data_IF_397303018478
#
_entry.id   IF_397303018478
#
_cell.length_a   1.000
_cell.length_b   1.000
_cell.length_c   1.000
_cell.angle_alpha   90.00
_cell.angle_beta   90.00
_cell.angle_gamma   90.00
#
_symmetry.space_group_name_H-M   'P 1'
#
loop_
_entity.id
_entity.type
_entity.pdbx_description
1 polymer ?
#
# COMPACT_ATOMS: atom_id res chain seq x y z
N UNK A 1 -20.23 -52.07 15.90
CA UNK A 1 -20.33 -51.45 17.08
C UNK A 1 -20.14 -50.66 16.38
N UNK A 2 -21.27 -49.31 16.16
CA UNK A 2 -21.47 -47.89 15.56
C UNK A 2 -22.07 -47.63 16.12
N UNK A 3 -22.08 -46.95 18.02
CA UNK A 3 -22.72 -46.41 18.67
C UNK A 3 -23.10 -44.90 19.05
N UNK A 4 -23.32 -44.07 17.50
CA UNK A 4 -23.80 -42.70 17.80
C UNK A 4 -25.09 -42.09 18.08
N UNK A 5 -25.25 -41.54 19.04
CA UNK A 5 -26.54 -41.13 19.47
C UNK A 5 -27.31 -40.07 18.23
N UNK A 6 -28.54 -40.91 17.60
CA UNK A 6 -29.10 -40.62 16.29
C UNK A 6 -29.65 -38.87 16.65
N UNK A 7 -30.10 -38.88 17.76
CA UNK A 7 -30.72 -37.73 18.36
C UNK A 7 -29.88 -36.72 18.54
N UNK A 8 -28.26 -36.35 18.70
CA UNK A 8 -27.59 -35.57 19.25
C UNK A 8 -27.57 -34.54 17.44
N UNK A 9 -27.08 -35.42 16.89
CA UNK A 9 -26.36 -35.31 15.55
C UNK A 9 -27.45 -34.58 14.62
N UNK A 10 -28.91 -34.96 14.72
CA UNK A 10 -29.70 -34.22 13.95
C UNK A 10 -30.67 -33.11 14.27
N UNK A 11 -31.04 -33.32 16.17
CA UNK A 11 -31.52 -32.31 16.62
C UNK A 11 -31.58 -31.52 17.43
N UNK A 12 -30.21 -31.52 17.88
CA UNK A 12 -29.00 -30.30 18.36
C UNK A 12 -29.07 -31.30 20.29
N UNK A 13 -28.07 -30.90 20.99
CA UNK A 13 -28.10 -31.16 22.49
C UNK A 13 -28.72 -31.25 23.13
N UNK A 14 -30.26 -30.30 23.18
CA UNK A 14 -31.11 -29.81 23.70
C UNK A 14 -32.26 -29.84 23.69
N UNK A 15 -32.41 -31.34 22.99
CA UNK A 15 -33.57 -31.81 22.26
C UNK A 15 -34.50 -33.30 23.19
N UNK A 16 -35.77 -32.87 24.03
CA UNK A 16 -36.62 -33.70 24.91
C UNK A 16 -37.58 -33.69 23.84
N UNK A 17 -37.70 -34.88 23.51
CA UNK A 17 -39.02 -35.55 22.74
C UNK A 17 -40.01 -35.59 23.98
N UNK A 18 -41.10 -35.22 23.46
CA UNK A 18 -41.86 -35.44 24.31
C UNK A 18 -42.96 -37.13 24.19
N UNK A 19 -43.30 -37.56 24.78
CA UNK A 19 -44.05 -39.53 25.42
C UNK A 19 -44.61 -39.90 24.20
N UNK A 20 -45.10 -38.89 23.16
CA UNK A 20 -46.47 -38.52 22.51
C UNK A 20 -45.63 -38.00 21.00
N UNK A 21 -44.65 -37.66 20.66
CA UNK A 21 -44.24 -37.11 19.87
C UNK A 21 -43.98 -37.64 18.40
N UNK A 22 -44.10 -37.12 17.37
CA UNK A 22 -43.80 -37.89 16.37
C UNK A 22 -42.64 -36.91 15.63
N UNK A 23 -41.52 -37.16 15.59
CA UNK A 23 -40.35 -35.99 15.00
C UNK A 23 -39.92 -36.51 13.59
N UNK A 24 -40.32 -36.12 12.31
CA UNK A 24 -40.04 -36.30 11.20
C UNK A 24 -38.71 -35.72 10.97
N UNK A 25 -37.59 -36.02 10.16
CA UNK A 25 -36.23 -35.51 9.62
C UNK A 25 -36.90 -35.42 8.39
N UNK A 26 -37.06 -34.23 7.35
CA UNK A 26 -37.37 -34.26 5.94
C UNK A 26 -36.34 -33.57 5.23
N UNK A 27 -35.24 -34.56 4.87
CA UNK A 27 -34.12 -34.33 3.83
C UNK A 27 -34.80 -33.52 2.67
N UNK A 28 -34.19 -32.39 2.28
CA UNK A 28 -34.66 -31.33 1.40
C UNK A 28 -34.05 -32.12 0.14
N UNK A 29 -34.43 -32.66 -1.28
CA UNK A 29 -33.77 -32.43 -2.32
C UNK A 29 -32.71 -31.11 -2.63
N UNK A 30 -31.46 -31.64 -2.80
CA UNK A 30 -30.50 -30.93 -3.03
C UNK A 30 -31.07 -29.70 -4.02
N UNK A 31 -31.90 -30.08 -4.86
CA UNK A 31 -32.63 -28.63 -5.98
C UNK A 31 -33.96 -27.76 -5.18
N UNK A 32 -33.63 -27.97 -3.79
CA UNK A 32 -35.02 -27.37 -2.84
C UNK A 32 -34.47 -26.67 -1.96
N UNK A 33 -33.13 -26.37 -2.03
CA UNK A 33 -32.82 -25.21 -1.30
C UNK A 33 -33.37 -23.80 -1.84
N UNK A 34 -34.62 -23.31 -1.67
CA UNK A 34 -34.70 -22.29 -1.92
C UNK A 34 -34.28 -21.30 -1.27
N UNK A 35 -33.62 -20.52 -2.25
CA UNK A 35 -32.81 -19.16 -1.47
C UNK A 35 -33.78 -18.41 -0.53
N UNK A 36 -33.27 -18.60 0.39
CA UNK A 36 -34.05 -18.20 2.10
C UNK A 36 -33.70 -16.92 2.10
N UNK A 37 -33.84 -15.74 1.51
CA UNK A 37 -33.66 -14.15 1.45
C UNK A 37 -33.69 -13.82 2.78
N UNK A 38 -33.73 -14.25 4.08
CA UNK A 38 -33.75 -13.99 5.17
C UNK A 38 -32.32 -13.79 6.37
N UNK A 39 -32.19 -12.99 6.41
CA UNK A 39 -30.92 -11.94 7.13
C UNK A 39 -30.86 -12.63 8.45
N UNK A 40 -30.13 -13.86 8.66
CA UNK A 40 -30.36 -14.59 10.10
C UNK A 40 -29.14 -13.60 10.91
N UNK A 41 -29.08 -12.43 11.07
CA UNK A 41 -27.98 -11.82 11.75
C UNK A 41 -26.19 -11.97 11.37
N UNK A 42 -26.35 -12.91 10.05
CA UNK A 42 -24.81 -13.06 9.52
C UNK A 42 -24.37 -11.91 8.69
N UNK A 43 -25.36 -10.35 8.51
CA UNK A 43 -24.59 -9.65 7.87
C UNK A 43 -24.03 -9.05 9.48
N UNK A 44 -24.63 -8.31 10.47
CA UNK A 44 -24.47 -7.97 11.22
C UNK A 44 -23.11 -8.65 12.30
N UNK A 45 -23.48 -10.21 12.46
CA UNK A 45 -21.79 -10.91 12.26
C UNK A 45 -20.77 -10.01 11.83
N UNK A 46 -20.98 -10.46 10.36
CA UNK A 46 -19.55 -9.67 9.24
C UNK A 46 -19.24 -8.88 9.57
N UNK A 47 -19.92 -7.73 9.97
CA UNK A 47 -19.55 -6.40 9.82
C UNK A 47 -19.15 -6.15 11.60
N UNK A 48 -19.41 -6.80 12.46
CA UNK A 48 -18.49 -6.95 13.77
C UNK A 48 -17.04 -7.44 13.75
N UNK A 49 -16.98 -8.53 12.68
CA UNK A 49 -15.64 -9.29 12.25
C UNK A 49 -14.87 -8.07 12.24
N UNK A 50 -15.45 -7.58 10.78
CA UNK A 50 -14.47 -6.96 10.16
C UNK A 50 -13.80 -5.61 10.82
N UNK A 51 -14.93 -5.05 11.20
CA UNK A 51 -14.03 -3.74 12.65
C UNK A 51 -13.58 -4.37 13.36
N UNK A 52 -13.66 -5.80 13.95
CA UNK A 52 -12.06 -6.08 14.75
C UNK A 52 -10.96 -6.25 14.09
N UNK A 53 -10.89 -6.33 12.76
CA UNK A 53 -9.31 -5.86 12.07
C UNK A 53 -9.37 -4.68 12.08
N UNK A 54 -9.92 -3.47 12.40
CA UNK A 54 -9.53 -2.13 12.41
C UNK A 54 -7.72 -2.13 12.94
N UNK A 55 -6.81 -1.58 11.92
CA UNK A 55 -5.54 -1.44 12.13
C UNK A 55 -5.15 -0.25 13.34
N UNK A 56 -4.23 -0.63 14.23
CA UNK A 56 -3.49 0.18 14.91
C UNK A 56 -2.50 1.31 13.84
N UNK A 57 -2.45 2.86 14.91
CA UNK A 57 -1.94 3.64 14.21
C UNK A 57 -0.21 3.01 13.37
N UNK A 58 0.45 2.34 14.06
CA UNK A 58 1.36 1.87 13.66
C UNK A 58 1.74 0.99 12.55
N UNK A 59 0.16 -0.10 12.03
CA UNK A 59 0.77 -0.37 11.57
C UNK A 59 -0.25 -0.29 10.05
N UNK A 60 -0.61 0.74 10.08
CA UNK A 60 -1.13 1.69 8.56
C UNK A 60 -0.45 1.62 7.88
N UNK A 61 -0.47 1.13 6.56
CA UNK A 61 0.39 0.96 5.07
C UNK A 61 0.97 2.40 5.10
N UNK A 62 2.14 2.46 4.63
CA UNK A 62 2.89 3.62 4.06
C UNK A 62 2.12 4.29 3.32
N UNK A 63 2.61 5.20 2.95
CA UNK A 63 2.20 5.69 1.46
C UNK A 63 2.00 5.10 -0.17
N UNK A 64 3.48 4.13 -0.12
CA UNK A 64 3.31 3.54 -1.71
C UNK A 64 3.08 2.36 -1.34
N UNK A 65 2.77 2.03 0.21
CA UNK A 65 1.90 0.43 0.27
C UNK A 65 0.60 0.55 -0.42
N UNK A 66 0.06 1.57 -0.10
CA UNK A 66 -1.34 1.90 0.22
C UNK A 66 -2.38 1.10 -1.14
N UNK A 67 -1.77 0.96 -2.08
CA UNK A 67 -2.07 0.56 -3.47
C UNK A 67 -2.03 -0.74 -3.33
N UNK A 68 -0.69 -1.81 -2.49
CA UNK A 68 -0.78 -3.24 -2.58
C UNK A 68 -1.62 -3.51 -1.31
N UNK A 69 -2.10 -3.00 -0.45
CA UNK A 69 -2.70 -2.88 0.88
C UNK A 69 -3.99 -2.90 0.29
N UNK A 70 -4.82 -2.32 -0.62
CA UNK A 70 -6.06 -2.26 -0.99
C UNK A 70 -6.04 -3.73 -2.48
N UNK A 71 -4.90 -4.09 -2.71
CA UNK A 71 -4.54 -5.46 -3.52
C UNK A 71 -5.11 -6.56 -2.56
N UNK A 72 -4.71 -6.80 -1.48
CA UNK A 72 -4.97 -7.77 -0.40
C UNK A 72 -7.06 -8.58 -0.37
N UNK A 73 -6.74 -9.62 -0.08
CA UNK A 73 -7.97 -10.03 -0.06
C UNK A 73 -8.66 -9.12 1.44
N UNK A 74 -10.08 -8.87 1.76
CA UNK A 74 -10.69 -8.47 3.15
C UNK A 74 -10.51 -9.39 3.84
N UNK A 75 -9.99 -8.84 5.00
CA UNK A 75 -9.87 -9.46 6.02
C UNK A 75 -11.12 -10.51 7.16
N UNK A 76 -12.02 -10.00 6.55
CA UNK A 76 -13.24 -11.19 6.77
C UNK A 76 -13.93 -10.55 5.41
N UNK A 77 -13.83 -11.88 4.72
CA UNK A 77 -15.09 -11.58 3.21
C UNK A 77 -16.49 -11.62 3.61
N UNK A 78 -17.28 -10.83 2.41
CA UNK A 78 -18.59 -10.81 2.63
C UNK A 78 -19.23 -12.55 2.58
N UNK A 79 -19.95 -13.10 2.79
CA UNK A 79 -20.39 -14.40 2.66
C UNK A 79 -21.81 -13.95 1.50
N UNK A 80 -21.92 -15.13 0.80
CA UNK A 80 -23.07 -14.93 -0.57
C UNK A 80 -23.01 -16.43 -0.61
N UNK A 81 -24.77 -16.55 -1.21
CA UNK A 81 -25.18 -17.72 -1.95
C UNK A 81 -24.33 -17.86 -3.38
N UNK A 82 -23.93 -19.27 -3.44
CA UNK A 82 -23.85 -19.47 -4.91
C UNK A 82 -24.37 -19.07 -6.18
N UNK A 83 -25.97 -19.21 -6.13
CA UNK A 83 -25.97 -18.47 -7.15
C UNK A 83 -26.49 -17.02 -7.63
N UNK A 84 -26.35 -16.56 -6.32
CA UNK A 84 -26.02 -15.00 -6.26
C UNK A 84 -24.46 -14.92 -6.55
N UNK A 85 -23.72 -15.51 -6.15
CA UNK A 85 -22.26 -14.97 -6.31
C UNK A 85 -22.32 -15.15 -7.94
N UNK A 86 -22.78 -16.18 -8.66
CA UNK A 86 -22.21 -17.00 -10.28
C UNK A 86 -23.53 -15.88 -10.47
N UNK A 87 -24.58 -15.52 -10.38
CA UNK A 87 -25.43 -14.04 -11.15
C UNK A 87 -24.82 -12.67 -11.30
N UNK A 88 -24.16 -12.97 -10.15
CA UNK A 88 -23.12 -11.28 -10.00
C UNK A 88 -21.98 -11.58 -11.09
N UNK A 89 -21.19 -12.33 -10.73
CA UNK A 89 -19.72 -12.74 -11.76
C UNK A 89 -20.39 -12.71 -13.25
N UNK A 90 -21.82 -13.13 -13.70
CA UNK A 90 -22.23 -13.01 -15.40
C UNK A 90 -22.46 -11.62 -15.43
N UNK A 91 -22.80 -10.91 -14.23
CA UNK A 91 -23.53 -9.67 -14.72
C UNK A 91 -22.27 -8.58 -14.89
N UNK A 92 -21.37 -8.97 -14.33
CA UNK A 92 -20.24 -7.74 -14.30
C UNK A 92 -20.11 -7.60 -15.83
N UNK A 93 -19.89 -6.17 -16.16
CA UNK A 93 -19.49 -5.90 -17.44
C UNK A 93 -18.04 -6.63 -17.91
N UNK A 94 -16.63 -6.64 -16.81
CA UNK A 94 -15.85 -6.88 -16.89
C UNK A 94 -15.29 -8.65 -16.24
N UNK A 95 -15.48 -9.20 -16.31
CA UNK A 95 -15.31 -10.62 -15.72
C UNK A 95 -14.20 -10.31 -14.62
N UNK A 96 -13.83 -10.64 -13.12
CA UNK A 96 -13.06 -10.43 -12.23
C UNK A 96 -13.05 -11.74 -11.34
N UNK A 97 -12.81 -12.97 -11.69
CA UNK A 97 -12.86 -13.66 -11.00
C UNK A 97 -12.07 -13.39 -9.20
N UNK A 98 -11.12 -12.73 -9.69
CA UNK A 98 -10.28 -12.63 -8.27
C UNK A 98 -10.65 -11.60 -8.03
N UNK A 99 -11.23 -10.36 -8.56
CA UNK A 99 -11.63 -9.44 -7.35
C UNK A 99 -12.68 -10.23 -6.81
N UNK A 100 -13.53 -10.97 -7.00
CA UNK A 100 -14.80 -11.70 -6.35
C UNK A 100 -14.24 -12.43 -5.36
N UNK A 101 -13.29 -13.31 -5.86
CA UNK A 101 -12.70 -13.93 -4.65
C UNK A 101 -11.76 -13.37 -3.26
N UNK A 102 -11.42 -11.87 -3.44
CA UNK A 102 -10.58 -10.95 -2.36
C UNK A 102 -11.79 -10.48 -1.53
N UNK A 103 -13.11 -10.32 -2.31
CA UNK A 103 -14.45 -10.07 -1.09
C UNK A 103 -14.86 -10.66 -0.51
N UNK A 104 -15.43 -11.70 -1.49
CA UNK A 104 -16.60 -12.50 -1.39
C UNK A 104 -16.47 -14.24 -0.65
N UNK A 105 -17.00 -14.98 -0.06
CA UNK A 105 -17.23 -16.10 0.40
C UNK A 105 -18.23 -16.73 -0.31
N UNK A 106 -18.01 -18.25 -0.50
CA UNK A 106 -19.66 -18.90 -0.77
C UNK A 106 -19.75 -19.42 0.61
N UNK A 107 -21.25 -19.39 0.89
CA UNK A 107 -21.38 -19.73 2.04
C UNK A 107 -23.19 -19.88 1.63
N UNK A 108 -23.76 -20.94 1.51
CA UNK A 108 -25.25 -20.79 1.63
C UNK A 108 -26.19 -20.72 2.38
N UNK A 109 -25.70 -21.33 3.66
CA UNK A 109 -25.97 -21.33 4.92
C UNK A 109 -25.94 -19.95 6.19
N UNK A 110 -24.88 -19.51 5.98
CA UNK A 110 -24.90 -17.43 6.86
C UNK A 110 -24.52 -16.77 5.65
N UNK A 111 -25.39 -16.27 4.58
CA UNK A 111 -25.34 -15.24 3.61
C UNK A 111 -25.45 -14.04 4.37
N UNK A 112 -24.68 -13.24 4.18
CA UNK A 112 -25.23 -11.56 4.23
C UNK A 112 -26.06 -11.05 3.34
N UNK A 113 -27.50 -11.45 3.38
CA UNK A 113 -28.66 -11.15 2.95
C UNK A 113 -28.46 -9.26 2.91
N UNK A 114 -28.78 -9.15 4.35
CA UNK A 114 -29.01 -7.35 4.29
C UNK A 114 -28.04 -6.56 3.66
N UNK A 115 -26.53 -6.97 3.23
CA UNK A 115 -25.72 -6.90 2.43
C UNK A 115 -25.99 -6.69 1.10
N UNK A 116 -26.54 -7.85 0.69
CA UNK A 116 -27.19 -7.73 -0.74
C UNK A 116 -28.14 -6.69 -0.90
N UNK A 117 -29.65 -6.90 -0.30
CA UNK A 117 -30.06 -5.50 -0.24
C UNK A 117 -30.32 -4.48 -0.62
N UNK A 118 -29.32 -3.68 0.65
CA UNK A 118 -28.88 -2.45 1.06
C UNK A 118 -27.94 -1.99 0.33
N UNK A 119 -26.68 -2.87 -0.43
CA UNK A 119 -25.83 -2.61 -1.10
C UNK A 119 -25.27 -3.56 -2.12
N UNK A 120 -25.20 -4.46 -1.93
CA UNK A 120 -25.22 -5.34 -3.24
C UNK A 120 -26.23 -5.15 -4.13
N UNK A 121 -27.31 -5.10 -4.46
CA UNK A 121 -28.38 -4.85 -5.58
C UNK A 121 -28.49 -3.21 -6.29
N UNK A 122 -28.13 -2.56 -5.40
CA UNK A 122 -27.95 -0.82 -6.32
C UNK A 122 -26.33 -1.01 -7.00
N UNK A 123 -25.30 -1.97 -6.61
CA UNK A 123 -24.17 -1.96 -7.76
C UNK A 123 -24.46 -2.87 -8.70
N UNK A 124 -25.24 -3.74 -8.83
CA UNK A 124 -25.51 -5.20 -9.75
C UNK A 124 -26.95 -4.24 -10.70
N UNK A 125 -27.62 -3.82 -10.10
CA UNK A 125 -28.73 -2.65 -10.98
C UNK A 125 -28.55 -1.34 -11.00
N UNK A 126 -27.70 -0.59 -11.02
CA UNK A 126 -27.03 0.39 -10.97
C UNK A 126 -28.11 1.33 -12.24
N UNK A 127 -28.93 2.28 -12.58
CA UNK A 127 -29.60 2.79 -13.11
C UNK A 127 -29.02 3.77 -13.69
N UNK A 128 -29.10 3.96 -15.01
CA UNK A 128 -28.26 5.06 -15.73
C UNK A 128 -28.59 6.38 -15.32
N UNK A 129 -27.76 7.25 -14.64
CA UNK A 129 -27.62 8.63 -13.67
C UNK A 129 -28.00 9.57 -14.49
N UNK A 130 -27.89 9.84 -16.29
CA UNK A 130 -27.67 10.05 -17.10
C UNK A 130 -26.71 11.50 -17.52
N UNK A 131 -26.69 12.70 -17.84
CA UNK A 131 -25.51 13.48 -18.31
C UNK A 131 -25.02 14.72 -17.48
N UNK A 132 -26.02 14.59 -16.08
CA UNK A 132 -25.22 16.03 -15.56
C UNK A 132 -24.72 15.96 -14.02
N UNK A 133 -24.04 16.69 -13.48
CA UNK A 133 -23.69 16.49 -12.17
C UNK A 133 -24.40 15.70 -11.19
N UNK A 134 -25.43 16.46 -11.10
CA UNK A 134 -26.90 16.94 -10.44
C UNK A 134 -27.26 15.25 -10.04
N UNK A 135 -27.64 14.27 -11.20
CA UNK A 135 -28.14 13.45 -11.54
C UNK A 135 -27.00 12.17 -11.34
N UNK A 136 -25.64 12.78 -11.33
CA UNK A 136 -24.50 11.56 -10.75
C UNK A 136 -24.74 11.42 -9.32
N UNK A 137 -25.63 12.19 -8.46
CA UNK A 137 -25.26 11.82 -7.06
C UNK A 137 -25.90 10.94 -6.37
N UNK A 138 -26.93 10.68 -7.21
CA UNK A 138 -27.25 8.98 -6.31
C UNK A 138 -26.67 7.97 -6.85
N UNK A 139 -26.21 8.03 -7.69
CA UNK A 139 -25.02 7.01 -8.06
C UNK A 139 -24.04 7.04 -7.25
N UNK A 140 -23.10 7.74 -6.95
CA UNK A 140 -22.38 7.94 -6.23
C UNK A 140 -22.25 7.94 -4.95
N UNK A 141 -23.75 8.12 -4.76
CA UNK A 141 -24.53 7.87 -3.06
C UNK A 141 -24.64 6.28 -2.84
N UNK A 142 -24.88 5.56 -3.86
CA UNK A 142 -24.91 4.26 -3.98
C UNK A 142 -23.46 3.68 -4.15
N UNK A 143 -23.26 4.18 -4.38
CA UNK A 143 -21.32 3.09 -4.63
C UNK A 143 -20.35 3.86 -3.41
N UNK A 144 -20.58 4.85 -3.06
CA UNK A 144 -19.35 4.88 -1.66
C UNK A 144 -20.47 5.58 -0.26
N UNK A 145 -20.91 7.02 -0.64
CA UNK A 145 -22.03 6.95 0.56
C UNK A 145 -22.52 5.80 1.61
N UNK A 146 -23.19 4.94 0.81
CA UNK A 146 -24.17 3.69 1.14
C UNK A 146 -23.03 2.75 1.92
N UNK A 147 -22.07 2.87 0.93
CA UNK A 147 -21.02 1.64 1.45
C UNK A 147 -20.57 1.98 3.18
N UNK A 148 -20.08 3.62 3.36
CA UNK A 148 -19.61 3.85 4.38
C UNK A 148 -20.79 3.68 5.54
N UNK A 149 -21.77 4.29 4.97
CA UNK A 149 -22.82 4.58 6.23
C UNK A 149 -23.44 2.82 6.32
N UNK A 150 -22.71 1.95 5.91
CA UNK A 150 -23.16 0.78 5.78
C UNK A 150 -21.87 -0.44 7.09
N UNK A 151 -20.84 0.16 6.46
CA UNK A 151 -19.88 -0.55 7.09
C UNK A 151 -19.24 0.22 8.64
N UNK A 152 -19.12 1.35 8.61
CA UNK A 152 -18.96 1.97 9.77
C UNK A 152 -19.66 3.21 10.11
N UNK A 153 -20.90 2.93 10.29
CA UNK A 153 -21.96 3.63 10.36
C UNK A 153 -22.22 4.35 12.02
N UNK A 154 -21.19 3.56 12.92
CA UNK A 154 -21.13 4.03 14.46
C UNK A 154 -19.68 4.58 14.84
N UNK A 155 -19.35 5.03 13.50
CA UNK A 155 -18.12 5.75 13.85
C UNK A 155 -18.13 6.81 13.23
N UNK A 156 -18.67 7.34 12.34
CA UNK A 156 -18.64 8.29 11.37
C UNK A 156 -20.10 9.03 10.68
N UNK A 157 -20.10 10.11 10.22
CA UNK A 157 -21.38 10.38 9.51
C UNK A 157 -20.76 10.97 8.19
N UNK A 158 -21.58 10.83 6.81
CA UNK A 158 -21.78 11.43 5.44
C UNK A 158 -22.28 12.82 5.81
N UNK A 159 -21.83 13.37 4.89
CA UNK A 159 -22.44 15.01 4.64
C UNK A 159 -22.30 15.27 3.26
N UNK A 160 -23.20 16.30 2.13
CA UNK A 160 -23.05 16.59 1.61
C UNK A 160 -22.68 17.84 0.88
N UNK A 161 -21.89 18.58 0.17
CA UNK A 161 -21.81 19.93 0.01
C UNK A 161 -21.75 20.78 1.06
N UNK A 162 -21.25 20.43 2.16
CA UNK A 162 -20.68 21.42 3.35
C UNK A 162 -19.63 21.71 3.57
N UNK A 163 -18.85 22.68 4.46
CA UNK A 163 -17.99 22.98 4.84
C UNK A 163 -17.75 22.62 6.18
N UNK A 164 -18.62 21.68 6.90
CA UNK A 164 -18.26 21.54 8.22
C UNK A 164 -17.85 20.46 8.57
N UNK A 165 -16.45 20.94 9.25
CA UNK A 165 -15.17 20.62 9.68
C UNK A 165 -14.07 20.27 8.13
N UNK A 166 -14.46 20.57 7.27
CA UNK A 166 -13.87 20.09 6.02
C UNK A 166 -12.55 20.70 5.68
N UNK A 167 -11.93 21.46 6.74
CA UNK A 167 -10.79 22.34 6.52
C UNK A 167 -10.51 23.01 5.46
N UNK A 168 -11.74 23.52 5.31
CA UNK A 168 -11.39 23.53 3.28
C UNK A 168 -12.02 25.30 3.61
N UNK A 169 -11.94 26.14 4.38
CA UNK A 169 -12.78 27.68 4.69
C UNK A 169 -13.77 27.55 4.33
N UNK A 170 -13.95 28.61 3.22
CA UNK A 170 -15.76 28.71 2.79
C UNK A 170 -16.25 27.46 1.91
N UNK A 171 -15.21 26.38 0.88
CA UNK A 171 -15.50 25.92 -0.16
C UNK A 171 -15.89 24.63 0.91
N UNK A 172 -16.96 24.15 -0.20
CA UNK A 172 -17.77 22.86 0.17
C UNK A 172 -17.24 22.03 -0.78
N UNK A 173 -16.99 20.98 -0.08
CA UNK A 173 -16.65 19.21 -0.75
C UNK A 173 -17.77 18.69 -1.41
N UNK A 174 -17.94 18.22 -2.24
CA UNK A 174 -19.29 17.41 -2.73
C UNK A 174 -19.99 16.70 -1.50
N UNK A 175 -18.74 15.34 -1.04
CA UNK A 175 -19.00 14.89 -0.16
C UNK A 175 -17.86 14.68 0.67
N UNK A 176 -18.28 14.21 2.04
CA UNK A 176 -17.66 14.32 3.75
C UNK A 176 -17.74 13.32 4.29
N UNK A 177 -16.77 12.26 4.87
CA UNK A 177 -16.94 11.61 5.74
C UNK A 177 -16.60 11.72 7.08
N UNK A 178 -17.24 12.20 8.45
CA UNK A 178 -16.69 13.19 9.72
C UNK A 178 -16.65 11.55 10.53
N UNK A 179 -15.55 11.79 11.40
CA UNK A 179 -15.19 10.96 12.78
C UNK A 179 -15.36 12.39 13.56
N UNK A 180 -15.41 12.08 14.64
CA UNK A 180 -15.57 13.77 15.87
C UNK A 180 -14.57 14.48 15.19
N UNK A 181 -15.98 14.64 14.49
CA UNK A 181 -15.47 16.77 13.97
C UNK A 181 -14.18 16.51 13.15
N UNK A 182 -13.69 15.32 12.57
CA UNK A 182 -12.40 15.52 11.78
C UNK A 182 -12.81 14.76 10.34
N UNK A 183 -12.69 15.48 9.27
CA UNK A 183 -13.46 15.01 8.06
C UNK A 183 -12.30 13.94 7.23
N UNK A 184 -11.66 12.55 7.46
CA UNK A 184 -11.48 11.85 7.71
C UNK A 184 -11.72 11.16 6.11
N UNK A 185 -12.98 11.59 5.14
CA UNK A 185 -12.29 11.05 3.72
C UNK A 185 -13.33 11.65 2.74
N UNK A 186 -13.12 12.85 1.77
CA UNK A 186 -13.68 13.46 1.10
C UNK A 186 -13.77 13.28 -0.48
N UNK A 187 -14.76 14.23 -1.05
CA UNK A 187 -15.22 14.01 -2.63
C UNK A 187 -15.39 14.95 -3.23
N UNK A 188 -15.06 15.23 -4.81
CA UNK A 188 -15.69 16.37 -5.63
C UNK A 188 -15.56 15.57 -7.28
N UNK A 189 -16.74 16.00 -7.13
CA UNK A 189 -17.74 15.11 -8.42
C UNK A 189 -18.25 15.91 -9.01
N UNK A 190 -17.81 15.59 -10.82
CA UNK A 190 -18.02 16.49 -11.67
C UNK A 190 -19.20 15.86 -12.89
N UNK A 191 -19.92 16.97 -13.34
CA UNK A 191 -20.51 16.20 -14.74
C UNK A 191 -19.77 15.27 -15.63
N UNK A 192 -20.41 14.53 -16.47
CA UNK A 192 -19.53 13.79 -17.68
C UNK A 192 -19.16 14.90 -18.59
N UNK A 193 -18.18 14.84 -19.19
CA UNK A 193 -17.68 15.38 -20.04
C UNK A 193 -16.34 16.70 -19.53
N UNK A 194 -16.46 17.00 -18.44
CA UNK A 194 -15.39 17.59 -17.73
C UNK A 194 -14.32 17.08 -17.35
N UNK A 195 -13.06 17.44 -17.55
CA UNK A 195 -11.71 17.56 -17.39
C UNK A 195 -11.46 16.69 -15.80
N UNK A 196 -11.42 15.82 -15.74
CA UNK A 196 -10.55 14.76 -14.56
C UNK A 196 -9.75 15.83 -13.30
N UNK A 197 -9.30 16.68 -13.74
CA UNK A 197 -8.03 17.43 -13.20
C UNK A 197 -9.18 19.06 -12.34
N UNK A 198 -10.36 19.00 -13.04
CA UNK A 198 -11.19 19.97 -12.37
C UNK A 198 -11.39 19.32 -11.07
N UNK A 199 -12.14 18.37 -10.64
CA UNK A 199 -12.20 17.99 -9.48
C UNK A 199 -11.30 17.72 -8.51
N UNK A 200 -10.29 17.22 -9.14
CA UNK A 200 -9.16 16.52 -8.58
C UNK A 200 -8.58 18.00 -7.94
N UNK A 201 -8.74 18.90 -9.01
CA UNK A 201 -7.76 19.98 -8.02
C UNK A 201 -8.42 20.93 -6.97
N UNK A 202 -9.85 21.05 -7.09
CA UNK A 202 -10.99 21.23 -6.23
C UNK A 202 -10.76 20.52 -5.00
N UNK A 203 -10.69 18.76 -4.94
CA UNK A 203 -10.04 18.32 -4.03
C UNK A 203 -8.66 18.31 -3.15
N UNK A 204 -7.73 18.80 -3.46
CA UNK A 204 -6.50 19.58 -3.08
C UNK A 204 -6.26 20.77 -2.77
N UNK A 205 -6.83 22.20 -3.42
CA UNK A 205 -6.18 23.00 -3.32
C UNK A 205 -7.67 23.62 -2.63
N UNK A 206 -8.23 23.00 -2.01
CA UNK A 206 -9.59 23.72 -0.80
C UNK A 206 -8.75 22.90 0.09
N UNK A 207 -8.06 22.00 0.27
CA UNK A 207 -7.36 21.47 1.59
C UNK A 207 -6.71 22.32 2.22
N UNK A 208 -6.62 22.72 3.33
CA UNK A 208 -6.50 23.02 4.57
C UNK A 208 -5.98 21.75 5.23
N UNK A 209 -4.39 21.69 5.53
CA UNK A 209 -4.34 20.45 6.30
C UNK A 209 -4.49 21.01 8.15
N UNK A 210 -5.50 20.31 8.78
CA UNK A 210 -6.07 20.68 10.28
C UNK A 210 -5.48 19.12 10.64
N UNK A 211 -4.95 18.09 10.62
CA UNK A 211 -4.81 16.80 10.47
C UNK A 211 -4.16 16.35 11.16
N UNK A 212 -3.33 17.35 12.31
CA UNK A 212 -1.73 16.95 12.84
C UNK A 212 -0.76 16.13 11.88
N UNK A 213 -0.50 14.94 12.54
CA UNK A 213 0.83 13.76 12.43
C UNK A 213 -0.01 12.75 11.41
N UNK A 214 -1.53 12.97 11.03
CA UNK A 214 -2.06 11.83 9.97
C UNK A 214 -1.05 11.51 9.20
N UNK A 215 -0.73 10.05 9.11
CA UNK A 215 0.00 10.10 7.49
C UNK A 215 -0.34 10.39 5.85
N UNK A 216 -1.90 10.36 5.75
CA UNK A 216 -2.49 10.81 5.06
C UNK A 216 -3.96 10.66 5.18
N UNK A 217 -4.66 11.23 4.32
CA UNK A 217 -6.25 10.99 4.12
C UNK A 217 -6.57 10.66 2.80
N UNK A 218 -7.49 9.84 2.88
CA UNK A 218 -8.29 9.19 1.61
C UNK A 218 -9.40 10.56 1.03
N UNK A 219 -9.23 10.23 -0.50
CA UNK A 219 -10.26 11.09 -0.95
C UNK A 219 -10.48 10.69 -2.47
N UNK A 220 -11.63 11.18 -3.07
CA UNK A 220 -12.06 10.51 -4.37
C UNK A 220 -12.04 12.09 -5.01
N UNK A 221 -11.70 11.90 -6.76
CA UNK A 221 -12.74 12.86 -7.78
C UNK A 221 -13.21 12.25 -9.00
N UNK A 222 -14.36 12.57 -9.34
CA UNK A 222 -15.04 11.84 -10.10
C UNK A 222 -15.17 12.54 -11.59
N UNK A 223 -15.95 12.00 -12.59
CA UNK A 223 -16.36 12.67 -13.88
C UNK A 223 -17.21 11.87 -14.60
N UNK A 224 -18.45 11.82 -13.79
CA UNK A 224 -19.40 10.68 -15.01
C UNK A 224 -18.79 9.40 -14.25
N UNK A 225 -18.52 8.77 -14.96
CA UNK A 225 -18.78 7.26 -14.63
C UNK A 225 -16.64 6.87 -14.40
N UNK A 226 -16.12 8.03 -14.93
CA UNK A 226 -14.64 7.46 -14.48
C UNK A 226 -14.33 8.10 -12.88
N UNK A 227 -13.87 7.11 -12.02
CA UNK A 227 -13.55 7.47 -10.55
C UNK A 227 -12.51 7.35 -10.20
N UNK A 228 -11.32 8.35 -9.41
CA UNK A 228 -10.19 7.99 -9.08
C UNK A 228 -10.08 8.14 -7.63
N UNK A 229 -9.17 7.06 -7.00
CA UNK A 229 -9.09 7.46 -5.35
C UNK A 229 -7.76 8.00 -4.95
N UNK A 230 -7.53 8.72 -4.00
CA UNK A 230 -6.50 9.19 -4.14
C UNK A 230 -5.79 9.32 -2.35
N UNK A 231 -4.74 9.15 -2.11
CA UNK A 231 -4.11 9.28 -0.61
C UNK A 231 -3.64 10.50 -0.68
N UNK A 232 -3.64 11.28 0.45
CA UNK A 232 -3.27 12.85 0.48
C UNK A 232 -2.35 12.99 1.49
N UNK A 233 -1.14 13.03 1.14
CA UNK A 233 -0.46 13.44 2.43
C UNK A 233 0.12 14.74 2.57
N UNK A 234 0.75 14.85 4.15
CA UNK A 234 1.74 16.36 4.30
C UNK A 234 2.91 16.54 3.55
N UNK A 235 3.59 16.94 3.27
CA UNK A 235 4.51 17.04 2.91
C UNK A 235 5.83 17.56 3.47
N UNK A 236 5.17 19.40 3.68
CA UNK A 236 5.99 20.11 4.79
C UNK A 236 5.41 21.17 5.71
N UNK A 237 5.83 21.42 6.90
CA UNK A 237 5.44 22.48 7.77
C UNK A 237 4.79 23.87 7.03
N UNK A 238 5.30 24.42 5.35
CA UNK A 238 4.83 25.52 4.69
C UNK A 238 4.51 24.87 3.33
N UNK A 239 4.30 23.85 2.79
CA UNK A 239 3.72 23.27 1.46
C UNK A 239 2.42 22.25 1.81
N UNK A 240 1.59 22.41 0.85
CA UNK A 240 0.44 21.75 1.09
C UNK A 240 0.64 20.38 0.04
N UNK A 241 -0.01 19.52 0.25
CA UNK A 241 -0.01 18.03 -0.23
C UNK A 241 0.73 17.70 -1.33
N UNK A 242 1.72 16.22 -1.37
CA UNK A 242 1.38 15.53 -2.52
C UNK A 242 0.15 14.29 -2.51
N UNK A 243 0.08 14.13 -3.85
CA UNK A 243 -0.60 12.87 -4.29
C UNK A 243 0.13 11.89 -4.76
N UNK A 244 -1.00 10.56 -4.44
CA UNK A 244 0.03 9.18 -5.31
C UNK A 244 -1.37 8.72 -5.77
N UNK A 245 -1.19 8.99 -7.11
CA UNK A 245 -2.17 8.18 -8.00
C UNK A 245 -2.08 6.54 -7.83
N UNK A 246 -3.18 5.81 -7.41
CA UNK A 246 -3.17 4.16 -7.19
C UNK A 246 -2.74 3.59 -8.05
N UNK A 247 -1.86 3.58 -9.66
CA UNK A 247 -2.22 3.04 -10.60
C UNK A 247 -1.99 2.00 -10.76
N UNK A 248 -1.85 1.09 -10.90
CA UNK A 248 -1.31 -0.80 -11.32
C UNK A 248 0.46 -1.11 -11.66
N UNK A 249 0.24 -0.23 -12.74
CA UNK A 249 1.73 -0.46 -13.38
C UNK A 249 2.69 0.54 -13.46
N UNK A 250 2.62 1.89 -12.66
CA UNK A 250 3.44 2.85 -12.52
C UNK A 250 3.31 3.10 -11.48
N UNK A 251 4.12 4.32 -11.13
CA UNK A 251 4.58 4.97 -9.97
C UNK A 251 3.88 6.94 -10.23
N UNK A 252 2.73 7.31 -10.12
CA UNK A 252 2.78 8.42 -10.53
C UNK A 252 2.46 9.50 -9.37
N UNK A 253 3.59 10.28 -9.53
CA UNK A 253 3.83 11.63 -8.89
C UNK A 253 2.87 12.91 -9.21
N UNK A 254 2.35 13.65 -8.25
CA UNK A 254 1.40 14.74 -8.58
C UNK A 254 2.24 15.83 -7.86
N UNK A 255 2.26 17.02 -8.88
CA UNK A 255 3.01 18.05 -7.94
C UNK A 255 2.13 19.47 -8.32
N UNK A 256 1.65 19.96 -7.49
CA UNK A 256 1.22 21.55 -7.52
C UNK A 256 2.08 22.47 -8.96
N UNK A 257 1.13 22.85 -9.15
CA UNK A 257 1.77 24.13 -10.47
C UNK A 257 2.95 24.46 -10.30
N UNK A 258 3.08 25.34 -9.34
CA UNK A 258 4.05 25.96 -8.90
C UNK A 258 5.74 25.42 -8.57
N UNK A 259 5.43 24.36 -8.46
CA UNK A 259 6.31 23.23 -7.98
C UNK A 259 7.05 22.35 -9.14
N UNK A 260 6.00 21.54 -10.37
CA UNK A 260 6.05 21.04 -10.95
C UNK A 260 7.00 21.41 -11.78
N UNK A 261 7.01 22.40 -12.37
CA UNK A 261 8.35 22.93 -13.31
C UNK A 261 9.83 22.81 -12.89
N UNK A 262 10.01 22.59 -11.14
CA UNK A 262 11.25 22.61 -10.09
C UNK A 262 11.66 21.33 -10.37
N UNK A 263 10.96 20.45 -10.36
CA UNK A 263 10.44 18.92 -9.63
C UNK A 263 10.95 18.37 -10.95
N UNK A 264 10.09 18.55 -12.31
CA UNK A 264 10.32 17.66 -13.31
C UNK A 264 11.96 18.11 -13.88
N UNK A 265 12.42 19.11 -13.88
CA UNK A 265 13.67 19.61 -14.35
C UNK A 265 14.68 19.20 -13.20
N UNK A 266 14.68 18.87 -12.14
CA UNK A 266 15.54 18.24 -11.67
C UNK A 266 15.37 16.88 -11.65
N UNK A 267 14.45 15.96 -11.85
CA UNK A 267 14.18 14.41 -11.88
C UNK A 267 14.60 14.27 -13.21
N UNK A 268 14.04 15.53 -14.63
CA UNK A 268 14.90 15.02 -16.13
C UNK A 268 16.31 14.56 -15.96
N UNK A 269 17.01 16.04 -15.35
CA UNK A 269 18.55 16.07 -15.28
C UNK A 269 19.22 14.52 -14.65
N UNK A 270 18.41 14.23 -13.20
CA UNK A 270 18.96 13.23 -12.97
C UNK A 270 18.76 11.60 -13.49
N UNK A 271 17.46 11.59 -13.94
CA UNK A 271 17.09 10.46 -14.93
C UNK A 271 17.65 10.14 -16.02
N UNK A 272 18.24 11.34 -16.65
CA UNK A 272 18.71 11.38 -17.68
C UNK A 272 20.43 10.68 -17.79
N UNK A 273 21.02 10.79 -16.20
CA UNK A 273 21.94 10.65 -15.96
C UNK A 273 22.17 8.99 -15.69
N UNK A 274 20.79 8.55 -15.31
CA UNK A 274 20.66 7.60 -15.16
C UNK A 274 20.62 6.44 -15.90
N UNK A 275 19.73 6.84 -17.12
CA UNK A 275 19.77 6.48 -18.73
C UNK A 275 21.08 5.78 -19.23
N UNK A 276 21.61 7.36 -19.52
CA UNK A 276 23.29 7.42 -19.92
C UNK A 276 23.91 6.90 -19.78
N UNK A 277 24.18 6.57 -18.16
CA UNK A 277 25.22 5.75 -17.39
C UNK A 277 24.59 4.16 -17.51
N UNK A 278 23.73 3.73 -17.80
CA UNK A 278 22.96 2.84 -17.82
C UNK A 278 23.24 2.10 -16.20
N UNK A 279 22.90 2.80 -15.11
CA UNK A 279 22.78 2.73 -14.06
C UNK A 279 21.29 1.63 -13.24
N UNK A 280 21.69 0.83 -13.54
CA UNK A 280 21.15 -1.00 -12.43
C UNK A 280 20.69 -0.44 -11.47
N UNK A 281 19.20 -1.40 -11.63
CA UNK A 281 18.26 -1.67 -10.44
C UNK A 281 18.19 -0.03 -9.83
N UNK A 282 17.34 0.71 -11.13
CA UNK A 282 16.85 1.82 -10.89
C UNK A 282 15.34 1.79 -11.41
N UNK A 283 14.50 2.62 -11.13
CA UNK A 283 13.46 2.67 -11.79
C UNK A 283 13.83 3.80 -12.77
N UNK A 284 12.89 4.34 -14.01
CA UNK A 284 13.00 4.92 -15.22
C UNK A 284 11.42 6.14 -14.92
N UNK A 285 12.08 7.41 -15.07
CA UNK A 285 11.00 7.97 -15.55
C UNK A 285 10.48 7.40 -17.27
N UNK A 286 9.11 7.44 -17.57
CA UNK A 286 8.27 6.80 -18.35
C UNK A 286 8.25 8.20 -19.37
N UNK A 287 7.76 9.02 -18.69
CA UNK A 287 6.52 10.56 -19.16
C UNK A 287 6.71 11.56 -17.83
N UNK A 288 6.90 12.77 -18.25
CA UNK A 288 6.15 14.16 -17.74
C UNK A 288 5.21 14.48 -18.37
N UNK A 289 3.69 14.44 -17.42
CA UNK A 289 2.88 15.22 -18.07
C UNK A 289 2.67 16.68 -17.90
N UNK A 290 2.77 17.48 -18.73
CA UNK A 290 2.81 18.74 -18.11
C UNK A 290 1.26 19.35 -17.77
N UNK A 291 0.77 18.71 -18.71
CA UNK A 291 -1.03 19.17 -18.27
C UNK A 291 -1.53 19.18 -17.24
N UNK A 292 -1.71 17.60 -16.77
CA UNK A 292 -1.43 17.21 -15.42
C UNK A 292 -0.81 17.19 -14.38
N UNK A 293 0.62 18.02 -14.91
CA UNK A 293 1.63 18.03 -13.44
C UNK A 293 2.05 16.80 -12.81
N UNK A 294 2.38 15.35 -13.57
CA UNK A 294 2.90 14.94 -13.56
C UNK A 294 4.23 14.02 -13.93
N UNK A 295 4.79 13.44 -12.52
CA UNK A 295 5.61 12.44 -13.37
C UNK A 295 5.72 10.82 -13.47
N UNK A 296 5.27 10.31 -13.83
CA UNK A 296 5.58 9.19 -14.33
C UNK A 296 6.15 7.95 -14.12
N UNK A 297 6.61 7.03 -13.19
CA UNK A 297 8.11 6.00 -12.98
C UNK A 297 7.53 5.02 -13.45
N UNK A 298 8.54 4.49 -13.87
CA UNK A 298 8.55 2.58 -14.25
C UNK A 298 9.55 1.77 -13.87
N UNK A 299 9.99 0.71 -13.17
CA UNK A 299 9.13 -0.45 -13.07
C UNK A 299 8.57 0.22 -11.52
N UNK A 300 7.27 -0.10 -11.37
CA UNK A 300 6.16 -0.30 -10.21
C UNK A 300 6.98 -1.87 -9.38
N UNK A 301 6.81 -1.27 -8.65
CA UNK A 301 7.59 -2.89 -7.97
C UNK A 301 6.76 -3.46 -6.48
N UNK A 302 7.32 -3.91 -5.05
CA UNK A 302 6.34 -3.46 -4.13
C UNK A 302 7.12 -3.21 -2.81
N UNK A 303 6.68 -2.57 -2.24
CA UNK A 303 7.87 -1.63 -0.99
C UNK A 303 7.43 -3.21 0.28
N UNK A 304 8.72 -3.49 0.63
CA UNK A 304 8.83 -4.65 1.31
C UNK A 304 10.52 -4.85 2.04
N UNK A 305 10.43 -5.47 3.18
CA UNK A 305 11.54 -5.38 4.01
C UNK A 305 11.58 -7.02 3.44
N UNK A 306 13.25 -6.99 3.46
CA UNK A 306 13.77 -8.50 3.75
C UNK A 306 13.29 -9.81 4.26
N UNK A 307 12.68 -10.24 4.12
CA UNK A 307 11.89 -11.71 4.75
C UNK A 307 13.19 -12.74 5.39
N UNK A 308 14.15 -12.51 4.77
CA UNK A 308 15.43 -13.27 5.70
C UNK A 308 16.66 -12.75 5.44
N UNK A 309 17.92 -13.33 5.82
CA UNK A 309 19.53 -12.96 5.10
C UNK A 309 19.82 -12.82 3.89
N UNK A 310 19.29 -13.84 2.92
CA UNK A 310 19.43 -13.86 1.50
C UNK A 310 19.06 -12.89 0.53
N UNK A 311 17.59 -12.31 0.86
CA UNK A 311 17.12 -11.25 0.81
C UNK A 311 17.18 -10.36 1.15
N UNK A 312 18.11 -10.01 2.26
CA UNK A 312 19.00 -8.84 2.51
C UNK A 312 20.23 -8.44 1.90
N UNK A 313 20.99 -9.88 1.51
CA UNK A 313 22.01 -9.78 0.69
C UNK A 313 21.70 -9.15 -0.18
N UNK A 314 20.80 -9.80 -1.22
CA UNK A 314 20.42 -9.31 -2.89
C UNK A 314 19.74 -8.06 -2.52
N UNK A 315 19.00 -7.36 -1.70
CA UNK A 315 18.95 -5.86 -1.72
C UNK A 315 20.08 -5.15 -1.52
N UNK A 316 20.66 -5.43 -0.43
CA UNK A 316 22.23 -4.77 -0.31
C UNK A 316 23.26 -4.25 -2.00
N UNK A 317 23.08 -5.51 -2.25
CA UNK A 317 23.72 -6.15 -3.46
C UNK A 317 23.32 -5.43 -4.69
N UNK A 318 22.06 -5.31 -4.94
CA UNK A 318 20.92 -4.48 -6.29
C UNK A 318 21.21 -2.90 -5.71
N UNK A 319 21.24 -2.34 -4.43
CA UNK A 319 21.59 -0.80 -3.96
C UNK A 319 22.66 -0.24 -4.36
N UNK A 320 23.81 -1.41 -4.04
CA UNK A 320 25.54 -0.54 -4.28
C UNK A 320 25.60 -1.20 -5.26
N UNK A 321 24.99 -2.43 -6.70
CA UNK A 321 24.81 -2.30 -8.14
C UNK A 321 24.87 -0.80 -8.52
N UNK A 322 23.88 -0.32 -7.98
CA UNK A 322 23.24 1.12 -8.48
C UNK A 322 24.27 2.45 -8.51
N UNK A 323 24.93 1.79 -7.10
CA UNK A 323 25.78 3.47 -6.78
C UNK A 323 26.96 3.12 -7.41
N UNK A 324 27.45 2.32 -7.69
CA UNK A 324 28.66 2.34 -8.39
C UNK A 324 28.95 2.63 -9.21
N UNK A 325 27.62 2.68 -10.12
CA UNK A 325 27.34 3.67 -11.32
C UNK A 325 27.10 4.99 -10.96
N UNK A 326 26.20 4.88 -10.40
CA UNK A 326 25.91 6.45 -9.81
C UNK A 326 26.46 7.58 -9.35
N UNK A 327 27.81 7.02 -8.43
CA UNK A 327 29.26 7.40 -7.77
C UNK A 327 29.88 7.27 -8.71
N UNK A 328 30.15 6.91 -10.02
CA UNK A 328 30.85 7.18 -11.29
C UNK A 328 30.53 8.15 -11.76
N UNK A 329 29.12 8.19 -12.38
CA UNK A 329 28.75 9.80 -12.49
C UNK A 329 28.61 10.76 -11.99
N UNK A 330 29.88 10.99 -10.25
CA UNK A 330 29.72 11.76 -9.58
C UNK A 330 28.22 12.01 -9.30
N UNK A 331 27.08 11.40 -8.95
CA UNK A 331 25.87 11.78 -8.39
C UNK A 331 25.90 10.94 -7.05
N UNK A 332 24.65 11.01 -5.99
CA UNK A 332 24.61 10.31 -4.71
C UNK A 332 23.30 10.52 -4.76
N UNK A 333 22.14 9.57 -3.84
CA UNK A 333 20.75 9.56 -3.94
C UNK A 333 20.36 10.48 -2.79
N UNK A 334 21.01 10.47 -1.43
CA UNK A 334 20.89 10.51 -0.32
C UNK A 334 19.96 10.64 0.62
N UNK A 335 19.02 9.82 -0.38
CA UNK A 335 17.49 9.36 0.74
C UNK A 335 17.96 8.13 0.47
N UNK A 336 18.47 7.24 0.80
CA UNK A 336 18.42 5.66 0.87
C UNK A 336 17.94 5.20 1.91
N UNK A 337 16.44 4.45 1.77
CA UNK A 337 16.12 4.16 3.00
C UNK A 337 14.65 2.98 2.53
N UNK A 338 14.21 1.88 3.58
CA UNK A 338 13.31 0.72 2.99
C UNK A 338 12.49 1.63 2.37
N UNK A 339 12.06 2.58 2.56
CA UNK A 339 10.75 3.55 1.36
C UNK A 339 11.11 3.44 0.27
N UNK A 340 12.62 3.58 -0.07
CA UNK A 340 12.90 3.77 -1.22
C UNK A 340 13.72 2.36 -2.36
N UNK A 341 13.66 1.28 -1.45
CA UNK A 341 14.40 0.02 -1.63
C UNK A 341 13.33 -1.02 -2.00
N UNK A 342 13.18 -0.82 -3.67
CA UNK A 342 11.69 -1.52 -4.25
C UNK A 342 11.58 -3.10 -4.21
N UNK A 343 11.21 -4.33 -3.67
CA UNK A 343 11.34 -5.59 -4.36
C UNK A 343 10.69 -5.69 -5.69
N UNK A 344 11.25 -6.50 -6.57
CA UNK A 344 10.91 -6.53 -7.80
C UNK A 344 9.58 -7.42 -8.35
N UNK A 345 8.29 -7.69 -8.95
CA UNK A 345 7.45 -8.53 -8.77
C UNK A 345 7.46 -9.28 -9.82
N UNK A 346 8.89 -9.42 -11.23
CA UNK A 346 8.85 -9.99 -12.08
C UNK A 346 10.03 -11.33 -11.73
N UNK A 347 10.77 -10.86 -10.11
CA UNK A 347 11.75 -11.61 -9.85
C UNK A 347 11.93 -11.90 -8.66
N UNK A 348 11.75 -12.97 -7.97
CA UNK A 348 11.89 -13.36 -6.58
C UNK A 348 13.07 -12.69 -5.30
N UNK A 349 14.00 -12.18 -6.39
CA UNK A 349 15.02 -11.95 -5.38
C UNK A 349 15.58 -10.64 -6.16
N UNK A 350 15.25 -10.04 -6.70
CA UNK A 350 15.30 -8.89 -7.45
C UNK A 350 15.05 -7.33 -6.45
N UNK A 351 16.47 -6.72 -6.23
CA UNK A 351 15.60 -5.23 -5.81
C UNK A 351 15.83 -4.07 -6.42
N UNK A 352 15.34 -2.53 -6.67
CA UNK A 352 15.99 -1.79 -7.31
C UNK A 352 15.42 -0.52 -6.48
N UNK A 353 16.60 0.31 -6.57
CA UNK A 353 16.60 2.05 -5.94
C UNK A 353 15.52 2.89 -6.46
N UNK A 354 14.56 3.42 -5.93
CA UNK A 354 13.66 4.47 -6.45
C UNK A 354 14.06 5.75 -5.52
N UNK A 355 13.06 7.08 -6.22
CA UNK A 355 12.91 7.98 -5.57
C UNK A 355 14.31 8.82 -5.22
N UNK A 356 14.75 9.34 -6.86
CA UNK A 356 15.79 9.90 -6.94
C UNK A 356 15.71 11.95 -7.01
N UNK A 357 14.73 12.12 -5.97
CA UNK A 357 13.88 13.52 -5.91
C UNK A 357 15.11 14.51 -5.10
N UNK A 358 16.23 13.73 -4.32
CA UNK A 358 16.87 14.21 -3.07
C UNK A 358 18.09 14.44 -3.74
N UNK A 359 18.52 13.29 -5.46
CA UNK A 359 19.75 12.82 -5.41
C UNK A 359 20.71 14.36 -5.98
N UNK A 360 21.81 14.30 -5.90
CA UNK A 360 22.51 15.83 -6.33
C UNK A 360 24.13 15.00 -6.69
N UNK A 361 24.41 15.77 -7.25
CA UNK A 361 26.00 15.91 -7.79
C UNK A 361 26.81 16.19 -6.66
N UNK A 362 28.15 15.53 -6.43
CA UNK A 362 28.59 15.29 -5.48
C UNK A 362 30.08 15.76 -6.16
N UNK A 363 30.81 16.81 -4.97
CA UNK A 363 30.80 16.85 -3.91
C UNK A 363 29.72 18.12 -3.43
N UNK A 364 28.46 18.54 -2.77
CA UNK A 364 27.84 19.01 -2.69
C UNK A 364 27.59 19.98 -0.68
N UNK A 365 27.64 21.25 -1.14
CA UNK A 365 27.39 22.34 -0.33
C UNK A 365 26.09 21.75 0.78
N UNK A 366 26.10 21.86 2.07
CA UNK A 366 25.54 21.86 3.21
C UNK A 366 25.06 23.22 3.49
N UNK A 367 23.77 23.35 4.23
CA UNK A 367 22.89 22.24 4.62
C UNK A 367 21.35 21.92 3.23
N UNK A 368 21.87 21.57 2.77
CA UNK A 368 20.91 20.65 1.54
C UNK A 368 19.83 19.54 1.78
N UNK A 369 19.63 19.22 3.07
CA UNK A 369 18.98 17.95 3.42
C UNK A 369 18.37 18.44 4.40
N UNK A 370 17.77 19.74 5.27
CA UNK A 370 17.16 20.14 6.24
C UNK A 370 15.42 19.64 6.42
N UNK A 371 15.34 19.17 5.26
CA UNK A 371 14.08 18.42 5.33
C UNK A 371 14.23 16.70 5.27
N UNK A 372 15.17 16.20 5.43
CA UNK A 372 16.06 14.69 5.83
C UNK A 372 16.16 14.18 7.31
N UNK A 373 15.83 12.92 7.63
CA UNK A 373 15.44 12.57 9.00
C UNK A 373 17.14 12.96 9.78
N UNK A 374 17.39 13.33 10.94
CA UNK A 374 18.52 12.68 11.40
C UNK A 374 18.87 11.92 11.57
N UNK A 375 17.94 10.81 12.23
CA UNK A 375 17.94 9.35 12.68
C UNK A 375 18.26 8.68 11.61
N UNK A 376 17.93 9.14 10.34
CA UNK A 376 17.66 7.99 9.10
C UNK A 376 19.13 8.53 8.58
N UNK A 377 19.87 9.35 8.31
CA UNK A 377 20.66 10.06 7.49
C UNK A 377 22.24 10.27 7.93
N UNK A 378 22.86 10.33 7.10
CA UNK A 378 24.34 10.17 7.50
C UNK A 378 24.59 11.67 8.25
N UNK A 379 25.03 11.95 9.06
CA UNK A 379 25.12 13.29 10.11
C UNK A 379 25.74 14.20 9.17
N UNK A 380 27.05 13.64 8.25
CA UNK A 380 27.55 15.20 7.65
C UNK A 380 26.69 15.87 6.47
N UNK A 381 24.86 15.19 6.31
CA UNK A 381 24.01 15.91 5.66
C UNK A 381 24.14 17.29 6.16
N UNK A 382 23.72 17.20 7.18
CA UNK A 382 23.34 17.89 8.78
C UNK A 382 24.36 19.15 8.73
N UNK A 383 25.85 18.97 8.94
CA UNK A 383 27.05 19.18 8.85
C UNK A 383 27.68 20.62 8.31
N UNK A 384 27.77 21.91 8.68
CA UNK A 384 28.43 23.04 7.62
C UNK A 384 30.11 22.37 7.01
N UNK A 385 29.85 22.68 5.35
CA UNK A 385 30.98 21.66 4.78
C UNK A 385 29.93 21.16 3.39
N UNK A 386 30.72 20.31 3.30
CA UNK A 386 30.94 19.36 1.61
C UNK A 386 30.28 17.85 2.09
N UNK A 387 29.51 17.25 1.61
CA UNK A 387 29.52 16.35 1.64
C UNK A 387 29.21 15.30 0.38
N UNK A 388 29.35 13.94 0.24
CA UNK A 388 29.58 13.25 -0.71
C UNK A 388 29.10 12.18 -1.13
N UNK A 389 29.31 11.01 -1.90
CA UNK A 389 28.56 9.72 -2.40
C UNK A 389 29.15 8.79 -1.16
N UNK A 390 30.09 9.33 -0.02
CA UNK A 390 30.24 8.50 1.38
C UNK A 390 28.82 8.50 2.16
N UNK A 391 27.63 9.64 2.07
CA UNK A 391 26.05 9.65 2.53
C UNK A 391 25.49 8.28 1.95
N UNK A 392 25.79 7.98 0.85
CA UNK A 392 24.64 6.84 0.47
C UNK A 392 25.48 5.58 0.71
N UNK A 393 26.75 5.19 0.97
CA UNK A 393 27.20 4.23 2.04
C UNK A 393 26.84 4.18 3.27
N UNK A 394 27.06 4.91 3.95
CA UNK A 394 26.71 5.26 5.62
C UNK A 394 24.81 4.52 5.45
N UNK A 395 24.09 5.19 4.38
CA UNK A 395 22.73 4.75 4.59
C UNK A 395 22.47 3.10 4.22
N UNK A 396 23.24 2.72 3.56
CA UNK A 396 23.87 0.85 3.10
C UNK A 396 23.95 0.10 4.29
N UNK A 397 24.36 0.63 5.43
CA UNK A 397 24.73 0.45 6.90
C UNK A 397 23.51 1.01 7.38
N UNK A 398 22.97 1.69 7.24
CA UNK A 398 21.42 2.10 8.08
C UNK A 398 20.36 0.91 7.42
N UNK A 399 20.37 0.57 6.38
CA UNK A 399 18.96 -0.67 5.66
C UNK A 399 19.67 -1.60 6.50
N UNK A 400 20.55 -2.14 6.89
CA UNK A 400 21.24 -3.09 7.57
C UNK A 400 21.01 -3.25 9.09
N UNK A 401 20.65 -2.03 9.98
CA UNK A 401 20.26 -1.89 10.83
C UNK A 401 19.08 -2.29 11.20
N UNK A 402 18.14 -1.90 9.76
CA UNK A 402 16.22 -1.17 10.41
C UNK A 402 16.06 -1.90 9.08
N UNK A 403 16.75 -3.59 8.71
CA UNK A 403 15.98 -4.94 8.05
C UNK A 403 15.07 -5.47 9.09
N UNK A 404 14.72 -5.50 9.84
CA UNK A 404 13.96 -5.91 10.79
C UNK A 404 14.49 -6.85 12.05
N UNK A 405 14.07 -6.84 13.02
CA UNK A 405 14.86 -7.57 14.52
C UNK A 405 15.33 -9.11 14.06
N UNK A 406 13.99 -9.62 13.70
CA UNK A 406 15.01 -11.22 13.16
C UNK A 406 15.42 -11.57 12.28
N UNK A 407 15.91 -10.29 10.91
CA UNK A 407 16.78 -10.32 9.73
C UNK A 407 18.35 -9.63 10.51
N UNK A 408 17.85 -8.24 11.45
CA UNK A 408 19.26 -8.03 11.62
C UNK A 408 19.96 -8.88 12.93
N UNK A 409 19.30 -9.64 13.75
CA UNK A 409 19.85 -10.31 14.94
C UNK A 409 20.30 -11.56 13.86
N UNK A 410 20.17 -11.92 12.62
CA UNK A 410 20.38 -13.18 11.71
C UNK A 410 22.08 -12.50 11.18
N UNK A 411 22.13 -11.22 11.06
CA UNK A 411 23.13 -10.39 10.85
C UNK A 411 24.83 -10.78 11.12
N UNK A 412 24.65 -10.96 12.58
CA UNK A 412 25.69 -11.00 13.47
C UNK A 412 26.31 -12.15 13.17
N UNK A 413 27.41 -12.71 13.09
CA UNK A 413 28.23 -13.57 13.02
C UNK A 413 29.21 -14.23 14.05
N UNK A 414 29.68 -15.48 14.25
CA UNK A 414 30.85 -15.69 15.10
C UNK A 414 32.37 -15.16 14.66
N UNK A 415 32.15 -14.79 13.99
CA UNK A 415 33.85 -13.85 13.19
C UNK A 415 33.88 -13.02 13.37
N UNK A 416 32.80 -12.10 13.38
CA UNK A 416 32.29 -10.57 13.52
C UNK A 416 32.72 -10.21 12.29
N UNK A 417 32.80 -10.88 10.95
CA UNK A 417 33.40 -10.63 9.74
C UNK A 417 31.92 -9.35 9.05
N UNK A 418 30.75 -9.90 9.07
CA UNK A 418 29.59 -8.92 9.36
C UNK A 418 29.54 -7.58 9.84
N UNK A 419 29.91 -7.86 11.04
CA UNK A 419 29.75 -6.78 12.49
C UNK A 419 30.42 -5.95 11.91
N UNK A 420 32.03 -5.92 11.19
CA UNK A 420 32.73 -5.31 10.97
C UNK A 420 32.68 -4.24 10.06
N UNK A 421 32.03 -5.24 8.39
CA UNK A 421 31.55 -4.43 7.77
C UNK A 421 30.41 -3.37 8.29
N UNK A 422 29.17 -3.66 8.56
CA UNK A 422 28.32 -2.81 9.27
C UNK A 422 29.29 -1.35 9.97
N UNK A 423 30.20 -1.40 10.68
CA UNK A 423 31.18 -0.37 11.28
C UNK A 423 32.03 0.21 10.26
N UNK A 424 32.52 -0.82 9.76
CA UNK A 424 32.68 -0.06 8.06
C UNK A 424 32.07 0.57 7.28
N UNK A 425 30.67 0.50 7.05
CA UNK A 425 29.45 1.35 5.92
C UNK A 425 29.42 2.86 7.16
N UNK A 426 29.25 2.77 8.50
CA UNK A 426 28.66 3.27 9.54
C UNK A 426 29.63 4.10 9.76
N UNK A 427 31.16 4.08 9.52
CA UNK A 427 32.34 5.21 10.36
C UNK A 427 32.09 6.62 10.24
N UNK A 428 31.96 7.36 11.65
CA UNK A 428 31.66 8.29 11.57
C UNK A 428 32.97 9.90 10.68
N UNK A 429 34.10 9.57 10.56
CA UNK A 429 34.95 9.99 9.24
C UNK A 429 34.53 9.65 8.12
N UNK A 430 33.65 9.95 7.29
CA UNK A 430 33.04 10.24 6.07
C UNK A 430 34.05 9.55 4.79
N UNK A 431 35.79 10.19 5.48
CA UNK A 431 36.71 9.60 4.37
C UNK A 431 37.37 8.32 4.54
N UNK A 432 36.94 7.11 5.67
CA UNK A 432 37.27 5.89 5.79
C UNK A 432 36.21 4.86 5.56
N UNK A 433 34.89 5.54 5.11
CA UNK A 433 34.11 4.51 4.72
C UNK A 433 34.35 4.50 3.23
N UNK A 434 34.32 2.78 3.26
CA UNK A 434 34.87 2.29 1.59
C UNK A 434 33.87 2.71 0.49
N UNK A 435 34.21 2.20 -0.89
CA UNK A 435 33.71 3.06 -1.82
C UNK A 435 32.61 2.43 -2.23
N UNK A 436 31.61 2.92 -2.94
CA UNK A 436 30.46 1.74 -3.15
C UNK A 436 30.76 0.53 -3.75
N UNK A 437 31.86 0.34 -4.72
CA UNK A 437 32.34 -0.78 -5.22
C UNK A 437 33.31 -1.77 -4.54
N UNK A 438 34.18 -1.32 -3.81
CA UNK A 438 34.47 -1.79 -2.01
C UNK A 438 33.61 -2.70 -1.34
N UNK A 439 32.68 -2.10 -1.14
CA UNK A 439 31.44 -2.20 -0.18
C UNK A 439 30.46 -3.50 -1.46
N UNK A 440 30.61 -3.28 -2.63
CA UNK A 440 29.60 -4.06 -2.88
C UNK A 440 30.42 -5.89 -3.23
N UNK A 441 31.81 -5.86 -3.76
CA UNK A 441 33.01 -6.34 -3.41
C UNK A 441 32.88 -7.25 -2.05
N UNK A 442 33.01 -6.79 -0.91
CA UNK A 442 32.72 -7.25 0.17
C UNK A 442 31.51 -7.76 0.59
N UNK A 443 30.85 -7.06 0.58
CA UNK A 443 29.24 -7.65 0.36
C UNK A 443 29.20 -9.29 -0.22
N UNK A 444 29.45 -9.30 -1.43
CA UNK A 444 29.66 -10.51 -1.93
C UNK A 444 30.41 -11.63 -1.66
N UNK A 445 31.79 -10.97 -0.74
CA UNK A 445 32.60 -12.10 -0.05
C UNK A 445 31.27 -13.04 1.22
N UNK A 446 30.96 -11.81 1.62
CA UNK A 446 30.04 -12.42 3.24
C UNK A 446 29.00 -12.84 2.63
N UNK A 447 28.34 -13.18 1.48
CA UNK A 447 27.43 -13.54 1.20
C UNK A 447 27.91 -15.24 0.99
N UNK A 448 29.22 -15.16 0.26
CA UNK A 448 29.35 -16.39 -0.24
C UNK A 448 29.80 -17.47 0.80
N UNK A 449 30.77 -16.66 1.79
CA UNK A 449 31.07 -17.48 3.00
C UNK A 449 29.53 -17.79 3.97
N UNK A 450 28.56 -17.32 4.12
CA UNK A 450 27.06 -17.39 4.40
C UNK A 450 26.59 -18.46 3.82
N UNK A 451 27.12 -18.69 2.66
CA UNK A 451 26.00 -19.49 1.93
C UNK A 451 26.89 -21.23 1.84
N UNK A 452 28.06 -21.14 2.14
CA UNK A 452 28.96 -22.37 2.39
C UNK A 452 28.75 -22.66 3.77
N UNK A 453 28.73 -21.96 5.00
CA UNK A 453 28.67 -22.53 6.03
C UNK A 453 26.99 -23.17 6.43
N UNK A 454 26.31 -22.50 5.53
CA UNK A 454 24.84 -23.25 5.35
C UNK A 454 24.91 -24.51 4.50
N UNK A 455 25.64 -24.76 3.50
CA UNK A 455 25.26 -26.29 2.80
C UNK A 455 26.40 -26.81 3.73
N UNK A 456 27.22 -26.64 4.62
CA UNK A 456 28.39 -27.02 5.16
C UNK A 456 27.63 -27.96 6.42
N UNK A 457 26.33 -26.78 6.96
CA UNK A 457 25.42 -27.40 8.55
C UNK A 457 24.33 -28.57 8.10
N UNK A 458 24.30 -28.17 6.81
CA UNK A 458 23.32 -29.33 6.38
C UNK A 458 23.42 -30.38 5.72
N UNK A 459 24.49 -30.49 5.17
CA UNK A 459 25.60 -31.14 5.09
C UNK A 459 25.95 -32.95 6.44
N UNK A 460 26.36 -31.92 7.43
CA UNK A 460 26.50 -32.47 8.85
C UNK A 460 24.95 -32.86 9.72
N UNK A 461 23.92 -32.23 9.23
CA UNK A 461 23.08 -32.27 9.83
C UNK A 461 22.39 -34.05 8.84
N UNK A 462 22.72 -34.36 8.13
CA UNK A 462 22.00 -35.19 7.11
C UNK A 462 23.01 -36.55 7.63
N UNK A 463 24.25 -36.86 8.30
CA UNK A 463 25.31 -37.32 8.48
C UNK A 463 24.86 -37.76 9.79
N UNK A 464 24.19 -36.59 10.43
CA UNK A 464 23.88 -37.21 12.02
C UNK A 464 22.55 -37.56 12.13
N UNK A 465 21.66 -37.82 10.99
CA UNK A 465 20.46 -38.64 11.05
C UNK A 465 20.31 -40.05 10.42
N UNK A 466 21.79 -40.50 9.50
CA UNK A 466 22.24 -41.08 8.82
C UNK A 466 23.08 -42.01 9.89
#
# INVERSE_FOLDING_TARGET
MLSGNLDEDYFGENFQPGGKDIHVLVELPPDQVVVTMVDRGWTAKWVNEFRRNQLAPHQLPHLGELADFIENELPEKITLHQEIYDTWTIKMTSESPELMAKLFKIDNLKQCVNFLFRIGSRIVYATDPGDTETSFISFWDDLIRNVLNFVIHDIGNSYRNSSRSASTGSNRPDYLFIVDSVCVFRGEEQAPGEQMETPRRELFENLVWSYGDAPYLFGYAVVGYEARLYAIARVHDDVDAIEVLLEPSCVVKCFPEALFQRAKGHVEAVYKVLEEHAIPNVDRLDHADQNAMRLIFKPRGQEKRPANLVELFHALANVLQALVKLHAASWMHRDIRWPNVIKSRDSDNSWFLIDFMDAAQSPQVSPSGNHLSQAEHAPEIFSDGNHTTAVDVWSVGRLIQTCGDVVYGSWYDTGRERTQFLELLMHDDPSRRPTAAAALDRLRQLEQEYLERQKRNERKKKQRRN
#
